data_IF_376804226281
#
_entry.id   IF_376804226281
#
_cell.length_a   1.000
_cell.length_b   1.000
_cell.length_c   1.000
_cell.angle_alpha   90.00
_cell.angle_beta   90.00
_cell.angle_gamma   90.00
#
_symmetry.space_group_name_H-M   'P 1'
#
loop_
_entity.id
_entity.type
_entity.pdbx_description
1 polymer ?
#
# COMPACT_ATOMS: atom_id res chain seq x y z
N UNK A 1 0.81 -3.22 -53.31
CA UNK A 1 -0.35 -2.93 -52.58
C UNK A 1 0.44 -2.94 -50.88
N UNK A 2 0.83 -2.15 -50.04
CA UNK A 2 1.21 -2.30 -48.87
C UNK A 2 0.07 -2.79 -47.87
N UNK A 3 0.39 -3.82 -47.51
CA UNK A 3 -1.08 -4.07 -46.02
C UNK A 3 -0.53 -3.88 -45.28
N UNK A 4 -1.12 -2.56 -44.54
CA UNK A 4 -0.77 -1.87 -43.18
C UNK A 4 -1.48 -2.60 -42.01
N UNK A 5 -0.57 -3.11 -41.50
CA UNK A 5 -0.93 -3.58 -40.16
C UNK A 5 -1.63 -2.24 -38.80
N UNK A 6 -2.92 -2.39 -39.24
CA UNK A 6 -3.16 -1.08 -38.25
C UNK A 6 -3.60 -2.41 -36.88
N UNK A 7 -2.38 -1.84 -35.37
CA UNK A 7 -3.06 -3.00 -34.75
C UNK A 7 -4.32 -2.20 -33.36
N UNK A 8 -5.18 -2.93 -34.06
CA UNK A 8 -6.93 -2.32 -33.21
C UNK A 8 -6.71 -3.00 -32.22
N UNK A 9 -6.70 -1.95 -31.25
CA UNK A 9 -5.91 -2.06 -29.66
C UNK A 9 -7.75 -2.14 -29.25
N UNK A 10 -8.39 -3.09 -29.19
CA UNK A 10 -9.82 -2.73 -28.60
C UNK A 10 -9.64 -3.01 -27.16
N UNK A 11 -9.54 -1.64 -26.65
CA UNK A 11 -10.00 -1.30 -24.98
C UNK A 11 -11.25 -1.97 -24.67
N UNK A 12 -12.14 -2.63 -24.05
CA UNK A 12 -12.80 -3.15 -23.25
C UNK A 12 -12.96 -2.54 -21.79
N UNK A 13 -13.82 -1.34 -21.83
CA UNK A 13 -14.23 -1.17 -20.29
C UNK A 13 -14.71 -1.90 -19.26
N UNK A 14 -14.43 -2.54 -18.69
CA UNK A 14 -14.88 -3.04 -17.64
C UNK A 14 -15.33 -2.07 -16.38
N UNK A 15 -16.38 -1.81 -16.82
CA UNK A 15 -17.60 -0.66 -15.70
C UNK A 15 -17.17 -1.30 -13.95
N UNK A 16 -15.67 -0.75 -13.34
CA UNK A 16 -15.76 -0.38 -11.81
C UNK A 16 -16.64 0.58 -11.95
N UNK A 17 -18.01 0.81 -11.65
CA UNK A 17 -18.76 1.65 -11.73
C UNK A 17 -18.40 1.90 -9.97
N UNK A 18 -18.55 1.68 -9.36
CA UNK A 18 -18.20 1.75 -7.77
C UNK A 18 -17.07 1.54 -6.86
N UNK A 19 -15.96 1.85 -7.73
CA UNK A 19 -14.36 1.61 -7.20
C UNK A 19 -14.10 2.86 -7.30
N UNK A 20 -14.30 3.71 -7.98
CA UNK A 20 -14.23 5.01 -8.59
C UNK A 20 -13.32 6.13 -7.27
N UNK A 21 -13.91 6.28 -6.37
CA UNK A 21 -13.58 6.94 -5.15
C UNK A 21 -13.30 6.23 -3.67
N UNK A 22 -13.32 4.59 -3.89
CA UNK A 22 -13.12 4.09 -2.64
C UNK A 22 -11.86 3.55 -2.24
N UNK A 23 -11.11 3.71 -4.04
CA UNK A 23 -9.47 3.87 -3.31
C UNK A 23 -8.56 4.61 -2.91
N UNK A 24 -9.28 5.63 -3.74
CA UNK A 24 -8.02 7.22 -3.11
C UNK A 24 -8.44 7.50 -1.45
N UNK A 25 -9.88 7.53 -1.18
CA UNK A 25 -9.59 8.11 -0.32
C UNK A 25 -9.20 7.46 1.30
N UNK A 26 -9.14 5.93 1.35
CA UNK A 26 -8.04 5.66 2.74
C UNK A 26 -7.12 5.88 2.51
N UNK A 27 -6.15 6.46 0.92
CA UNK A 27 -4.84 6.66 1.05
C UNK A 27 -4.06 8.26 1.47
N UNK A 28 -5.69 8.46 0.93
CA UNK A 28 -5.55 10.27 1.29
C UNK A 28 -5.52 10.26 2.94
N UNK A 29 -6.34 9.63 3.62
CA UNK A 29 -6.52 9.82 5.29
C UNK A 29 -4.77 9.19 5.72
N UNK A 30 -4.42 8.05 5.40
CA UNK A 30 -3.25 7.84 5.54
C UNK A 30 -2.23 8.90 5.67
N UNK A 31 -2.33 9.14 4.29
CA UNK A 31 -1.35 10.60 3.59
C UNK A 31 -1.40 11.53 4.71
N UNK A 32 -2.44 12.14 4.98
CA UNK A 32 -2.56 13.18 6.12
C UNK A 32 -2.23 12.85 7.23
N UNK A 33 -2.56 11.71 7.95
CA UNK A 33 -2.10 11.26 9.19
C UNK A 33 -0.42 10.99 9.37
N UNK A 34 -0.26 10.97 7.86
CA UNK A 34 1.55 10.82 7.97
C UNK A 34 1.89 9.37 8.33
N UNK A 35 1.15 8.54 8.66
CA UNK A 35 1.13 6.98 8.91
C UNK A 35 1.86 6.32 7.40
N UNK A 36 2.64 5.40 7.70
CA UNK A 36 3.36 4.94 6.45
C UNK A 36 3.78 5.37 5.00
N UNK A 37 3.59 6.82 5.63
CA UNK A 37 4.99 7.53 4.71
C UNK A 37 4.79 7.36 3.02
N UNK A 38 6.17 6.38 2.53
CA UNK A 38 6.38 6.20 1.00
C UNK A 38 5.64 5.01 0.77
N UNK A 39 5.17 4.74 1.44
CA UNK A 39 4.03 3.16 1.27
C UNK A 39 2.63 4.07 0.87
N UNK A 40 2.44 4.75 0.97
CA UNK A 40 1.51 5.49 1.27
C UNK A 40 0.91 5.68 -0.57
N UNK A 41 2.00 6.87 -1.01
CA UNK A 41 2.67 6.90 -2.40
C UNK A 41 3.03 5.53 -3.27
N UNK A 42 3.61 4.70 -3.23
CA UNK A 42 3.31 2.78 -3.73
C UNK A 42 1.96 2.67 -4.05
N UNK A 43 1.23 2.60 -3.13
CA UNK A 43 -0.44 2.69 -3.34
C UNK A 43 -0.81 3.82 -5.03
N UNK A 44 -0.69 4.43 -4.48
CA UNK A 44 -1.39 5.28 -5.67
C UNK A 44 -1.08 5.01 -6.85
N UNK A 45 0.34 4.49 -7.49
CA UNK A 45 0.90 4.12 -8.82
C UNK A 45 -0.47 3.73 -9.24
N UNK A 46 -0.77 2.43 -8.33
CA UNK A 46 -1.57 1.17 -8.65
C UNK A 46 -2.51 1.47 -9.11
N UNK A 47 -3.55 2.55 -8.08
CA UNK A 47 -4.66 3.02 -7.97
C UNK A 47 -4.70 3.61 -9.40
N UNK A 48 -3.96 4.55 -9.51
CA UNK A 48 -3.95 5.44 -10.74
C UNK A 48 -3.95 4.87 -12.25
N UNK A 49 -3.38 3.60 -12.31
CA UNK A 49 -3.64 2.55 -13.22
C UNK A 49 -4.59 1.38 -12.90
N UNK A 50 -5.83 1.90 -12.45
CA UNK A 50 -7.48 1.30 -12.38
C UNK A 50 -8.23 2.34 -12.14
N UNK A 51 -7.96 3.45 -13.06
CA UNK A 51 -8.59 4.85 -13.23
C UNK A 51 -8.97 4.51 -14.84
N UNK A 52 -9.95 5.07 -15.22
CA UNK A 52 -11.00 4.87 -16.71
C UNK A 52 -10.38 5.98 -17.40
N UNK A 53 -10.04 5.23 -18.64
CA UNK A 53 -9.48 6.13 -19.41
C UNK A 53 -10.36 7.28 -19.96
N UNK A 54 -11.44 7.35 -19.77
CA UNK A 54 -12.45 8.57 -19.44
C UNK A 54 -12.30 9.56 -18.54
N UNK A 55 -11.48 8.96 -17.52
CA UNK A 55 -11.56 10.17 -16.05
C UNK A 55 -10.33 10.62 -16.53
N UNK A 56 -9.32 10.18 -17.45
CA UNK A 56 -7.86 11.04 -17.04
C UNK A 56 -8.06 11.46 -19.18
N UNK A 57 -9.01 11.59 -19.45
CA UNK A 57 -9.37 12.15 -20.52
C UNK A 57 -9.47 13.95 -20.38
N UNK A 58 -9.10 14.40 -19.52
CA UNK A 58 -8.99 16.15 -19.04
C UNK A 58 -7.17 15.96 -19.48
N UNK A 59 -6.36 15.39 -19.65
CA UNK A 59 -4.80 15.14 -19.29
C UNK A 59 -4.22 14.94 -20.91
N UNK A 60 -5.44 14.76 -22.05
CA UNK A 60 -5.24 14.25 -23.21
C UNK A 60 -5.59 15.62 -23.77
N UNK A 61 -5.09 16.38 -25.36
CA UNK A 61 -5.26 17.73 -25.81
C UNK A 61 -6.90 17.29 -26.44
N UNK A 62 -7.85 18.67 -26.36
CA UNK A 62 -9.53 18.35 -26.81
C UNK A 62 -9.07 19.11 -28.08
N UNK A 63 -9.27 18.03 -29.21
CA UNK A 63 -9.11 18.63 -30.86
C UNK A 63 -10.13 17.45 -31.81
N UNK A 64 -10.53 17.45 -32.72
CA UNK A 64 -10.75 16.59 -33.72
C UNK A 64 -10.67 15.66 -34.05
N UNK A 65 -10.61 14.83 -33.75
CA UNK A 65 -9.93 13.19 -34.24
C UNK A 65 -8.57 12.47 -33.17
N UNK A 66 -8.55 13.64 -31.67
CA UNK A 66 -7.68 13.45 -30.81
C UNK A 66 -8.52 12.35 -29.73
N UNK A 67 -7.54 11.53 -28.82
CA UNK A 67 -8.02 10.32 -28.28
C UNK A 67 -9.50 10.71 -27.71
N UNK A 68 -9.75 11.94 -27.04
CA UNK A 68 -10.19 12.01 -26.31
C UNK A 68 -11.56 12.15 -26.77
N UNK A 69 -11.82 12.79 -27.98
CA UNK A 69 -12.94 12.26 -29.16
C UNK A 69 -13.50 11.06 -29.70
N UNK A 70 -12.26 10.37 -29.94
CA UNK A 70 -12.51 8.85 -30.67
C UNK A 70 -13.26 8.00 -28.85
N UNK A 71 -12.62 8.44 -27.52
CA UNK A 71 -12.95 7.65 -26.66
C UNK A 71 -14.74 8.26 -26.10
N UNK A 72 -14.85 9.60 -26.62
CA UNK A 72 -15.97 10.21 -26.09
C UNK A 72 -17.62 9.18 -27.31
N UNK A 73 -17.01 9.48 -28.41
CA UNK A 73 -18.24 8.65 -29.40
C UNK A 73 -18.21 7.25 -29.33
N UNK A 74 -16.84 6.54 -28.71
CA UNK A 74 -17.11 5.04 -28.54
C UNK A 74 -18.58 5.30 -27.50
N UNK A 75 -18.08 6.12 -26.56
CA UNK A 75 -18.95 5.77 -25.23
C UNK A 75 -20.24 6.18 -25.41
N UNK A 76 -20.75 7.64 -26.33
CA UNK A 76 -22.07 7.79 -26.79
C UNK A 76 -22.81 6.48 -27.84
N UNK A 77 -21.86 5.79 -28.40
CA UNK A 77 -22.12 4.85 -29.06
C UNK A 77 -23.09 3.59 -28.34
N UNK A 78 -21.90 3.17 -27.46
CA UNK A 78 -22.44 2.33 -26.13
C UNK A 78 -23.35 2.75 -25.30
N UNK A 79 -23.52 4.26 -25.14
CA UNK A 79 -24.59 4.17 -24.60
C UNK A 79 -26.12 4.18 -25.40
N UNK A 80 -26.11 4.68 -26.84
CA UNK A 80 -27.29 4.66 -27.65
C UNK A 80 -27.34 2.99 -27.74
N UNK A 81 -27.01 1.69 -26.86
CA UNK A 81 -27.28 0.66 -26.88
C UNK A 81 -26.53 -0.18 -27.81
N UNK A 82 -25.23 0.53 -28.66
CA UNK A 82 -24.85 0.09 -30.17
C UNK A 82 -24.02 -0.56 -29.21
N UNK A 83 -24.20 -1.83 -28.48
CA UNK A 83 -22.92 -2.85 -27.68
C UNK A 83 -22.14 -3.58 -28.99
N UNK A 84 -20.85 -3.55 -29.33
CA UNK A 84 -20.46 -4.06 -29.63
C UNK A 84 -19.89 -5.19 -30.01
N UNK A 85 -20.08 -6.09 -30.82
CA UNK A 85 -20.17 -7.07 -30.87
C UNK A 85 -18.83 -8.22 -30.41
N UNK A 86 -19.45 -8.79 -29.25
CA UNK A 86 -18.34 -9.84 -28.04
C UNK A 86 -17.40 -10.80 -28.89
N UNK A 87 -16.63 -9.61 -29.62
CA UNK A 87 -15.31 -10.58 -30.01
C UNK A 87 -14.80 -11.83 -29.27
N UNK A 88 -14.47 -12.78 -29.60
CA UNK A 88 -13.67 -14.18 -29.17
C UNK A 88 -12.75 -13.96 -28.09
N UNK A 89 -11.74 -12.62 -28.53
CA UNK A 89 -11.11 -12.15 -27.67
C UNK A 89 -11.57 -11.71 -26.17
N UNK A 90 -12.83 -11.33 -26.38
CA UNK A 90 -13.43 -10.39 -25.51
C UNK A 90 -14.00 -11.91 -24.03
N UNK A 91 -14.66 -12.41 -24.72
CA UNK A 91 -15.46 -13.74 -24.00
C UNK A 91 -14.22 -14.36 -23.37
N UNK A 92 -12.59 -14.45 -24.12
CA UNK A 92 -12.16 -15.14 -23.30
C UNK A 92 -11.21 -14.60 -22.18
N UNK A 93 -11.21 -12.76 -22.65
CA UNK A 93 -10.39 -12.33 -21.36
C UNK A 93 -11.31 -12.01 -20.05
N UNK A 94 -12.21 -12.21 -20.30
CA UNK A 94 -13.61 -11.99 -19.46
C UNK A 94 -13.42 -13.16 -18.51
N UNK A 95 -13.71 -14.60 -19.31
CA UNK A 95 -13.75 -16.10 -18.53
C UNK A 95 -12.40 -15.95 -18.01
N UNK A 96 -11.10 -15.47 -18.59
CA UNK A 96 -9.54 -15.83 -18.17
C UNK A 96 -9.55 -14.64 -16.28
N UNK A 97 -10.36 -13.50 -16.55
CA UNK A 97 -9.83 -12.81 -15.51
C UNK A 97 -11.49 -13.14 -14.33
N UNK A 98 -12.07 -13.73 -14.77
CA UNK A 98 -12.98 -14.30 -13.82
C UNK A 98 -12.87 -15.64 -13.47
N UNK A 99 -12.02 -16.44 -13.96
CA UNK A 99 -11.23 -17.72 -13.22
C UNK A 99 -10.43 -17.35 -12.52
N UNK A 100 -9.78 -16.28 -12.84
CA UNK A 100 -8.38 -15.60 -11.66
C UNK A 100 -9.56 -14.85 -10.55
N UNK A 101 -10.79 -14.12 -10.38
CA UNK A 101 -10.88 -13.69 -9.15
C UNK A 101 -11.75 -14.77 -8.83
N UNK A 102 -12.03 -16.29 -9.09
CA UNK A 102 -12.01 -17.38 -8.42
C UNK A 102 -11.18 -18.09 -7.77
N UNK A 103 -10.24 -18.59 -8.32
CA UNK A 103 -8.72 -19.31 -8.15
C UNK A 103 -8.40 -18.38 -6.44
N UNK A 104 -8.48 -16.74 -6.65
CA UNK A 104 -8.12 -16.08 -5.56
C UNK A 104 -8.61 -15.87 -4.75
N UNK A 105 -9.92 -15.52 -4.84
CA UNK A 105 -10.73 -15.83 -3.75
C UNK A 105 -11.11 -17.41 -3.17
N UNK A 106 -11.15 -18.13 -3.73
CA UNK A 106 -10.34 -19.83 -3.07
C UNK A 106 -10.08 -19.53 -2.13
N UNK A 107 -8.44 -18.86 -2.51
CA UNK A 107 -7.55 -18.93 -2.02
C UNK A 107 -7.41 -18.38 -0.92
N UNK A 108 -7.97 -16.93 -0.81
CA UNK A 108 -8.20 -16.41 0.34
C UNK A 108 -8.86 -16.74 1.85
N UNK A 109 -9.60 -18.42 1.14
CA UNK A 109 -10.00 -18.38 2.58
C UNK A 109 -9.44 -18.70 3.80
N UNK A 110 -8.51 -19.81 3.40
CA UNK A 110 -7.37 -20.18 4.55
C UNK A 110 -6.71 -18.84 5.27
N UNK A 111 -6.71 -17.54 4.64
CA UNK A 111 -6.48 -16.27 5.49
C UNK A 111 -7.28 -15.66 5.80
N UNK A 112 -8.54 -15.72 5.62
CA UNK A 112 -9.78 -14.83 6.11
C UNK A 112 -9.80 -15.66 7.45
N UNK A 113 -9.58 -17.17 6.99
CA UNK A 113 -9.88 -17.94 8.31
C UNK A 113 -8.48 -17.46 9.54
N UNK A 114 -7.45 -17.55 9.19
CA UNK A 114 -6.02 -17.03 9.99
C UNK A 114 -6.70 -16.06 10.44
N UNK A 115 -7.28 -14.75 9.96
CA UNK A 115 -7.71 -13.49 10.48
C UNK A 115 -8.53 -12.97 11.15
N UNK A 116 -9.52 -13.91 11.28
CA UNK A 116 -10.39 -14.36 12.34
C UNK A 116 -10.68 -15.44 13.62
N UNK A 117 -9.50 -15.90 12.93
CA UNK A 117 -9.02 -16.82 14.42
C UNK A 117 -8.25 -15.66 15.78
N UNK A 118 -8.87 -16.38 17.12
CA UNK A 118 -8.24 -15.62 18.31
C UNK A 118 -6.97 -16.07 18.10
N UNK A 119 -5.96 -16.64 17.60
CA UNK A 119 -5.00 -17.35 17.34
C UNK A 119 -4.30 -17.16 15.67
N UNK A 120 -4.06 -15.99 15.16
CA UNK A 120 -3.79 -15.46 14.10
C UNK A 120 -2.21 -15.72 13.77
N UNK A 121 -2.06 -16.41 13.00
CA UNK A 121 -0.67 -16.49 12.13
C UNK A 121 0.03 -15.60 11.76
N UNK A 122 1.41 -14.66 11.90
CA UNK A 122 1.54 -13.58 11.00
C UNK A 122 3.16 -13.54 9.81
N UNK A 123 2.55 -13.59 8.78
CA UNK A 123 3.48 -13.12 7.75
C UNK A 123 3.99 -15.23 7.49
N UNK A 124 2.98 -15.37 7.07
CA UNK A 124 2.45 -16.79 6.57
C UNK A 124 1.76 -16.77 5.49
N UNK A 125 2.54 -18.05 4.51
CA UNK A 125 1.87 -18.38 3.00
C UNK A 125 0.83 -19.60 3.91
N UNK A 126 -0.09 -20.05 3.08
CA UNK A 126 -1.19 -20.93 3.33
C UNK A 126 -0.88 -22.04 2.05
N UNK A 127 -0.14 -21.35 0.66
CA UNK A 127 0.09 -22.22 -0.54
C UNK A 127 1.05 -22.31 -0.76
N UNK A 128 1.26 -23.51 -2.13
CA UNK A 128 2.75 -23.59 -2.29
C UNK A 128 3.10 -22.41 -3.17
N UNK A 129 2.25 -21.89 -4.00
CA UNK A 129 2.19 -20.40 -4.94
C UNK A 129 2.58 -19.10 -4.48
N UNK A 130 2.03 -19.13 -3.05
CA UNK A 130 2.58 -17.92 -2.49
C UNK A 130 1.64 -16.54 -3.06
N UNK A 131 0.66 -17.03 -3.30
CA UNK A 131 -0.28 -16.08 -4.33
C UNK A 131 -1.08 -15.35 -2.86
N UNK A 132 -1.59 -15.75 -1.99
CA UNK A 132 -2.20 -14.94 -1.17
C UNK A 132 -1.68 -15.46 0.12
N UNK A 133 -1.08 -14.24 1.05
CA UNK A 133 -0.78 -14.71 2.83
C UNK A 133 -0.68 -13.79 3.88
N UNK A 134 -0.61 -13.74 4.85
CA UNK A 134 -0.67 -13.06 6.05
C UNK A 134 0.15 -11.64 6.03
N UNK A 135 1.16 -11.70 5.48
CA UNK A 135 1.79 -10.60 5.44
C UNK A 135 1.82 -9.07 5.87
N UNK A 136 1.77 -8.44 6.84
CA UNK A 136 1.47 -6.97 6.99
C UNK A 136 0.65 -6.89 8.25
N UNK A 137 0.00 -8.50 8.40
CA UNK A 137 -1.14 -8.38 9.50
C UNK A 137 -0.93 -8.63 10.90
N UNK A 138 -0.99 -7.25 11.68
CA UNK A 138 -0.54 -7.50 13.18
C UNK A 138 -1.91 -7.83 13.70
N UNK A 139 -1.56 -9.40 14.15
CA UNK A 139 -2.19 -10.25 15.11
C UNK A 139 -2.69 -9.86 16.25
N UNK A 140 -1.73 -9.10 17.01
CA UNK A 140 -1.80 -8.23 18.31
C UNK A 140 -0.86 -7.45 18.70
N UNK A 141 -1.55 -6.18 19.44
CA UNK A 141 -0.51 -5.01 19.97
C UNK A 141 0.07 -4.95 21.00
N UNK A 142 0.88 -4.73 21.12
CA UNK A 142 1.98 -5.14 22.59
C UNK A 142 1.24 -3.55 23.41
N UNK A 143 1.26 -3.48 24.71
CA UNK A 143 0.73 -2.33 25.41
C UNK A 143 1.66 -1.53 25.57
N UNK A 144 3.23 -2.19 26.11
CA UNK A 144 4.60 -1.67 26.58
C UNK A 144 5.12 -2.08 25.58
N UNK A 145 6.44 -1.03 25.39
CA UNK A 145 7.63 -1.27 24.54
C UNK A 145 8.34 -0.67 25.43
N UNK A 146 9.29 -1.83 25.16
CA UNK A 146 10.52 -1.03 25.88
C UNK A 146 11.22 -0.59 24.82
N UNK A 147 12.59 0.60 25.17
CA UNK A 147 12.71 1.18 23.96
C UNK A 147 14.63 1.43 24.09
N UNK A 148 15.33 1.13 23.07
CA UNK A 148 16.89 1.85 23.26
C UNK A 148 16.79 3.19 23.30
N UNK A 149 17.41 3.86 24.68
CA UNK A 149 17.75 5.21 24.36
C UNK A 149 19.35 5.39 24.15
N UNK A 150 19.18 6.38 23.06
CA UNK A 150 21.02 7.09 23.03
C UNK A 150 21.29 8.19 23.77
N UNK A 151 22.49 8.10 25.01
CA UNK A 151 22.85 9.00 25.67
C UNK A 151 24.53 9.47 25.31
N UNK A 152 24.76 10.45 25.29
CA UNK A 152 25.55 11.11 25.33
C UNK A 152 26.76 11.90 26.27
N UNK A 153 27.59 12.33 26.33
CA UNK A 153 28.29 13.43 27.34
C UNK A 153 29.47 13.91 26.74
N UNK A 154 29.33 15.38 26.82
CA UNK A 154 30.46 16.39 26.50
C UNK A 154 31.47 16.21 27.58
N UNK A 155 31.29 15.49 28.62
CA UNK A 155 32.34 15.43 29.60
C UNK A 155 33.66 14.89 29.24
N UNK A 156 34.82 15.42 29.22
CA UNK A 156 35.87 14.87 28.61
C UNK A 156 36.08 13.65 29.05
N UNK A 157 35.92 13.22 30.43
CA UNK A 157 36.10 11.70 30.93
C UNK A 157 34.66 11.39 31.45
N UNK A 158 34.37 10.56 30.22
CA UNK A 158 32.54 9.49 30.24
C UNK A 158 32.63 8.50 31.78
N UNK A 159 33.62 8.22 32.13
CA UNK A 159 34.24 7.52 33.36
C UNK A 159 33.96 8.65 35.01
N UNK A 160 33.78 9.62 34.42
CA UNK A 160 33.38 10.50 35.69
C UNK A 160 32.13 10.29 36.46
N UNK A 161 32.45 10.34 37.84
CA UNK A 161 31.01 10.28 38.77
C UNK A 161 30.49 11.54 38.40
N UNK A 162 30.30 12.53 38.13
CA UNK A 162 29.87 13.75 37.79
C UNK A 162 29.49 14.35 36.56
N UNK A 163 29.88 13.01 35.56
CA UNK A 163 29.86 13.18 33.54
C UNK A 163 28.48 12.69 33.69
N UNK A 164 28.06 14.25 32.60
CA UNK A 164 26.49 14.62 32.73
C UNK A 164 26.22 13.73 31.32
N UNK A 165 25.11 12.78 31.44
CA UNK A 165 24.64 12.20 30.50
C UNK A 165 23.33 12.59 29.85
N UNK A 166 23.44 12.94 28.63
CA UNK A 166 21.69 13.63 27.62
C UNK A 166 21.34 12.34 26.98
N UNK A 167 19.98 12.12 27.04
CA UNK A 167 19.47 11.65 25.92
C UNK A 167 19.05 12.12 24.84
N UNK A 168 19.82 11.36 23.26
CA UNK A 168 19.39 11.83 21.84
C UNK A 168 18.11 11.44 21.83
N UNK A 169 17.19 12.14 21.48
CA UNK A 169 15.79 12.05 20.82
C UNK A 169 16.09 12.12 18.96
N UNK A 170 15.77 11.07 18.98
CA UNK A 170 14.97 10.72 17.51
C UNK A 170 14.27 11.51 16.97
N UNK A 171 13.98 12.04 15.45
CA UNK A 171 13.29 13.38 15.18
C UNK A 171 11.69 12.69 15.26
N UNK A 172 11.73 11.47 14.52
CA UNK A 172 10.29 10.95 14.52
C UNK A 172 10.01 9.81 15.57
N UNK A 173 11.01 8.96 15.26
CA UNK A 173 11.02 8.12 16.42
C UNK A 173 10.32 8.21 17.93
N UNK A 174 8.94 7.54 17.78
CA UNK A 174 7.99 8.04 19.60
C UNK A 174 8.86 7.81 20.21
N UNK A 175 8.72 8.50 21.94
CA UNK A 175 9.76 8.31 22.93
C UNK A 175 9.20 9.08 24.05
N UNK A 176 9.40 10.65 23.90
CA UNK A 176 8.59 11.24 25.14
C UNK A 176 6.82 11.07 25.10
N UNK A 177 6.77 11.09 25.67
CA UNK A 177 4.81 10.79 25.94
C UNK A 177 4.13 12.35 26.02
N UNK A 178 5.15 13.67 26.19
CA UNK A 178 4.50 15.16 26.10
C UNK A 178 4.57 15.36 24.48
N UNK A 179 5.57 14.79 23.74
CA UNK A 179 5.87 15.21 22.03
C UNK A 179 4.81 14.76 21.37
N UNK A 180 4.27 15.63 20.61
CA UNK A 180 3.56 15.63 19.16
C UNK A 180 4.10 14.61 18.28
N UNK A 181 3.05 13.77 18.10
CA UNK A 181 3.67 12.64 16.89
C UNK A 181 3.96 13.65 15.53
N UNK A 182 5.01 13.24 15.16
CA UNK A 182 5.86 13.61 13.93
C UNK A 182 4.99 13.10 12.51
N UNK A 183 4.76 14.14 11.89
CA UNK A 183 4.11 13.86 10.51
C UNK A 183 5.43 13.43 9.72
N UNK A 184 5.77 12.05 9.51
CA UNK A 184 6.93 11.62 8.59
C UNK A 184 6.55 11.68 7.04
N UNK A 185 5.62 11.76 6.20
CA UNK A 185 5.11 12.32 5.17
C UNK A 185 5.58 13.25 4.17
N UNK A 186 6.32 12.53 2.68
CA UNK A 186 6.49 11.53 1.91
C UNK A 186 8.07 10.70 2.57
N UNK A 187 8.79 11.14 3.04
CA UNK A 187 9.74 10.44 3.77
C UNK A 187 10.00 9.35 4.94
N UNK A 188 11.18 8.79 4.87
CA UNK A 188 10.97 7.75 6.28
C UNK A 188 12.87 8.32 6.84
N UNK A 189 12.28 8.26 7.48
CA UNK A 189 13.63 8.47 8.91
C UNK A 189 14.26 6.93 9.13
N UNK A 190 14.64 6.49 8.33
CA UNK A 190 15.62 5.20 8.41
C UNK A 190 16.03 4.85 9.50
N UNK A 191 17.04 5.26 10.28
CA UNK A 191 17.99 5.44 11.65
C UNK A 191 16.48 5.25 12.63
N UNK A 192 15.70 6.23 12.93
CA UNK A 192 14.16 6.44 13.30
C UNK A 192 13.86 4.65 13.63
N UNK A 193 13.18 4.30 12.31
CA UNK A 193 13.13 3.45 12.15
C UNK A 193 13.67 2.39 12.54
N UNK A 194 14.99 2.01 12.25
CA UNK A 194 15.74 0.81 12.44
C UNK A 194 16.06 0.72 14.07
N UNK A 195 16.23 1.92 14.61
CA UNK A 195 16.11 2.23 16.55
C UNK A 195 14.95 1.78 16.82
N UNK A 196 13.47 1.84 16.52
CA UNK A 196 12.11 1.61 16.95
C UNK A 196 12.38 -0.15 17.09
N UNK A 197 12.88 -0.72 15.56
CA UNK A 197 12.92 -2.04 15.67
C UNK A 197 14.21 -2.63 16.69
N UNK A 198 15.24 -1.98 16.80
CA UNK A 198 16.43 -2.50 17.70
C UNK A 198 15.50 -2.95 19.23
N UNK A 199 14.88 -2.14 19.71
CA UNK A 199 14.79 -3.14 20.96
C UNK A 199 13.93 -4.08 21.18
N UNK A 200 13.44 -4.63 20.24
CA UNK A 200 12.52 -6.04 20.16
C UNK A 200 13.35 -7.26 20.22
N UNK A 201 14.85 -6.99 19.85
CA UNK A 201 15.62 -7.85 19.23
C UNK A 201 16.63 -7.94 21.21
N UNK A 202 16.11 -6.92 21.64
CA UNK A 202 16.82 -7.24 23.11
C UNK A 202 15.78 -8.11 24.27
N UNK A 203 16.13 -9.17 24.42
CA UNK A 203 15.50 -10.19 25.37
C UNK A 203 15.52 -9.90 26.48
N UNK A 204 14.72 -9.21 27.50
CA UNK A 204 14.72 -8.82 28.70
C UNK A 204 15.54 -9.38 29.97
N UNK A 205 16.56 -9.06 30.10
CA UNK A 205 17.37 -9.65 31.23
C UNK A 205 16.69 -9.96 32.14
N UNK A 206 15.98 -10.75 32.64
CA UNK A 206 15.15 -10.80 33.86
C UNK A 206 16.43 -10.71 35.03
N UNK A 207 16.31 -9.64 35.84
CA UNK A 207 17.29 -9.12 36.28
C UNK A 207 17.28 -10.00 37.53
N UNK A 208 18.77 -10.08 37.51
CA UNK A 208 19.34 -10.75 39.09
C UNK A 208 19.28 -9.73 39.65
N UNK A 209 18.42 -9.56 40.82
CA UNK A 209 18.51 -8.76 42.11
C UNK A 209 20.28 -8.61 42.18
N UNK A 210 20.73 -7.59 42.85
CA UNK A 210 21.96 -7.02 43.12
C UNK A 210 21.03 -6.78 44.79
#
# INVERSE_FOLDING_TARGET
>A
MPLVWTPRITVEHVKCGGWRDLSLHPQLVLIISGNLSFLNWLTIVPSLACFDDATLGFLFPSGPGCLKDQVLRMQEEEARGARAPRTRGSVARHTVNLALGVLVAWLSVPVVLNLLSPRQVMNSSFNPLRIVNTYGAFGSITKERTEVILQGTASPNASAPDAKWEDYEFKCKPGDLRRRPCLISPYHHRLDWLMWFAAFQVRPSVGRPR
#
